data_IF_726760892485
#
_entry.id   IF_726760892485
#
_cell.length_a   1.000
_cell.length_b   1.000
_cell.length_c   1.000
_cell.angle_alpha   90.00
_cell.angle_beta   90.00
_cell.angle_gamma   90.00
#
_symmetry.space_group_name_H-M   'P 1'
#
loop_
_entity.id
_entity.type
_entity.pdbx_description
1 polymer ?
#
# COMPACT_ATOMS: atom_id res chain seq x y z
N UNK A 1 18.51 29.32 19.81
CA UNK A 1 18.55 27.34 20.28
C UNK A 1 19.62 27.00 19.28
N UNK A 2 20.42 26.05 19.35
CA UNK A 2 21.24 24.78 18.24
C UNK A 2 20.31 24.07 17.62
N UNK A 3 20.97 24.30 16.16
CA UNK A 3 19.97 23.09 15.16
C UNK A 3 20.31 21.49 15.66
N UNK A 4 19.31 21.15 16.21
CA UNK A 4 19.66 19.51 16.06
C UNK A 4 20.50 19.01 14.87
N UNK A 5 20.81 19.43 13.47
CA UNK A 5 20.89 18.32 12.35
C UNK A 5 22.42 18.82 12.34
N UNK A 6 22.73 20.20 12.24
CA UNK A 6 24.10 20.95 12.10
C UNK A 6 24.96 21.75 12.86
N UNK A 7 24.21 21.66 14.45
CA UNK A 7 24.79 22.05 15.30
C UNK A 7 25.08 23.92 15.39
N UNK A 8 24.51 24.44 14.41
CA UNK A 8 25.01 25.88 14.08
C UNK A 8 23.61 26.36 15.46
N UNK A 9 24.11 27.85 15.28
CA UNK A 9 22.88 28.76 16.16
C UNK A 9 21.70 29.33 14.90
N UNK A 10 20.56 28.68 15.79
CA UNK A 10 19.18 29.68 14.81
C UNK A 10 18.52 30.23 15.82
N UNK A 11 18.15 31.23 15.39
CA UNK A 11 17.00 32.06 16.28
C UNK A 11 15.64 31.17 16.44
N UNK A 12 15.57 31.15 17.94
CA UNK A 12 14.66 30.80 18.75
C UNK A 12 13.01 30.91 18.33
N UNK A 13 12.14 30.72 17.59
CA UNK A 13 10.97 30.40 16.61
C UNK A 13 11.41 30.05 15.19
N UNK A 14 12.68 29.78 15.06
CA UNK A 14 12.64 29.65 13.65
C UNK A 14 12.10 28.66 12.70
N UNK A 15 11.28 28.62 11.95
CA UNK A 15 10.92 27.43 11.15
C UNK A 15 11.71 26.58 10.20
N UNK A 16 12.60 26.95 10.12
CA UNK A 16 14.19 26.30 8.82
C UNK A 16 15.23 26.53 9.45
N UNK A 17 16.16 25.74 9.51
CA UNK A 17 17.72 26.34 9.91
C UNK A 17 18.38 27.08 8.43
N UNK A 18 18.75 28.28 8.74
CA UNK A 18 19.40 29.16 7.50
C UNK A 18 20.47 28.13 7.32
N UNK A 19 21.48 27.17 7.41
CA UNK A 19 22.39 26.54 7.78
C UNK A 19 22.60 25.66 6.65
N UNK A 20 21.13 24.74 7.11
CA UNK A 20 21.45 23.23 6.56
C UNK A 20 20.16 22.90 5.85
N UNK A 21 18.05 23.77 5.75
CA UNK A 21 17.28 24.11 5.13
C UNK A 21 16.48 23.04 6.18
N UNK A 22 17.08 22.52 7.39
CA UNK A 22 16.63 21.46 7.87
C UNK A 22 15.31 22.44 8.62
N UNK A 23 14.06 21.54 8.88
CA UNK A 23 12.59 22.55 9.09
C UNK A 23 12.91 22.14 10.68
N UNK A 24 12.60 22.69 11.71
CA UNK A 24 13.12 23.16 13.10
C UNK A 24 11.65 22.88 13.79
N UNK A 25 10.68 23.31 13.15
CA UNK A 25 9.31 23.29 13.97
C UNK A 25 8.37 22.34 13.90
N UNK A 26 8.58 20.77 13.71
CA UNK A 26 8.81 19.77 14.11
C UNK A 26 9.66 19.19 15.11
N UNK A 27 9.28 19.03 16.56
CA UNK A 27 10.27 17.92 16.75
C UNK A 27 10.22 16.96 15.88
N UNK A 28 11.71 16.25 15.31
CA UNK A 28 11.41 14.92 14.96
C UNK A 28 10.38 14.02 15.42
N UNK A 29 9.28 13.95 14.29
CA UNK A 29 8.26 13.14 14.95
C UNK A 29 8.61 12.07 15.62
N UNK A 30 8.35 12.73 17.25
CA UNK A 30 8.55 11.78 18.12
C UNK A 30 7.67 10.41 17.44
N UNK A 31 8.53 9.36 17.08
CA UNK A 31 8.06 8.12 17.11
C UNK A 31 7.86 7.74 18.46
N UNK A 32 6.66 9.08 18.96
CA UNK A 32 5.83 7.94 19.90
C UNK A 32 5.65 6.91 19.15
N UNK A 33 6.05 5.46 19.42
CA UNK A 33 5.16 4.21 19.22
C UNK A 33 3.82 5.10 19.77
N UNK A 34 3.10 5.28 18.82
CA UNK A 34 1.90 4.57 18.49
C UNK A 34 1.96 3.69 18.34
N UNK A 35 2.29 2.16 19.07
CA UNK A 35 1.52 1.27 18.48
C UNK A 35 -0.14 1.60 18.37
N UNK A 36 0.01 1.88 17.11
CA UNK A 36 -1.23 2.29 16.38
C UNK A 36 -1.71 0.86 16.44
N UNK A 37 -2.64 0.89 17.51
CA UNK A 37 -3.50 -0.43 17.44
C UNK A 37 -3.74 -1.24 16.55
N UNK A 38 -3.22 -1.95 16.15
CA UNK A 38 -3.47 -2.87 14.92
C UNK A 38 -5.08 -2.91 14.87
N UNK A 39 -5.83 -2.92 16.10
CA UNK A 39 -7.16 -3.28 16.11
C UNK A 39 -8.36 -2.48 15.46
N UNK A 40 -7.41 -0.81 16.03
CA UNK A 40 -8.06 0.30 15.28
C UNK A 40 -8.03 0.53 14.06
N UNK A 41 -7.09 0.16 13.25
CA UNK A 41 -6.77 0.06 12.23
C UNK A 41 -7.66 -1.11 11.08
N UNK A 42 -7.37 -2.22 11.62
CA UNK A 42 -8.54 -3.30 11.55
C UNK A 42 -9.98 -2.49 11.23
N UNK A 43 -10.50 -1.95 12.90
CA UNK A 43 -12.05 -1.55 13.11
C UNK A 43 -12.23 -0.40 11.56
N UNK A 44 -11.10 0.41 11.53
CA UNK A 44 -11.55 1.52 10.35
C UNK A 44 -11.60 1.05 8.63
N UNK A 45 -10.90 -0.23 8.48
CA UNK A 45 -10.61 -1.29 7.28
C UNK A 45 -12.40 -1.48 7.47
N UNK A 46 -12.35 -2.47 8.64
CA UNK A 46 -14.23 -3.02 8.55
C UNK A 46 -15.13 -1.77 8.61
N UNK A 47 -15.47 -0.90 9.17
CA UNK A 47 -16.44 0.09 8.85
C UNK A 47 -16.43 0.76 7.41
N UNK A 48 -15.16 1.46 6.64
CA UNK A 48 -14.97 1.39 5.91
C UNK A 48 -15.45 0.31 4.80
N UNK A 49 -15.53 -1.03 4.95
CA UNK A 49 -15.90 -1.98 4.06
C UNK A 49 -17.70 -1.91 3.77
N UNK A 50 -17.42 -2.22 5.26
CA UNK A 50 -19.78 -2.11 5.81
C UNK A 50 -20.09 -1.04 5.44
N UNK A 51 -19.64 0.18 5.41
CA UNK A 51 -20.44 1.26 4.89
C UNK A 51 -20.84 1.27 2.95
N UNK A 52 -19.79 0.69 2.10
CA UNK A 52 -19.57 0.83 1.02
C UNK A 52 -19.75 -0.97 0.11
N UNK A 53 -20.48 -1.13 1.33
CA UNK A 53 -20.45 -3.23 0.87
C UNK A 53 -20.93 -2.88 -0.94
N UNK A 54 -22.11 -2.49 -0.95
CA UNK A 54 -23.11 -2.84 -2.58
C UNK A 54 -22.05 -2.33 -3.14
N UNK A 55 -21.03 -1.35 -3.17
CA UNK A 55 -20.39 -0.36 -4.41
C UNK A 55 -19.23 -1.54 -4.51
N UNK A 56 -17.89 -2.00 -3.55
CA UNK A 56 -17.23 -2.84 -3.41
C UNK A 56 -17.52 -4.09 -4.03
N UNK A 57 -18.83 -4.97 -3.72
CA UNK A 57 -18.81 -6.11 -4.49
C UNK A 57 -19.46 -5.76 -5.56
N UNK A 58 -19.76 -4.51 -6.23
CA UNK A 58 -19.95 -4.49 -7.70
C UNK A 58 -18.62 -4.39 -8.50
N UNK A 59 -18.24 -3.25 -7.74
CA UNK A 59 -16.11 -3.38 -8.18
C UNK A 59 -15.87 -4.43 -8.39
N UNK A 60 -15.64 -5.25 -7.19
CA UNK A 60 -14.95 -6.40 -7.37
C UNK A 60 -15.61 -7.37 -8.42
N UNK A 61 -17.20 -7.59 -8.63
CA UNK A 61 -17.42 -8.28 -9.40
C UNK A 61 -16.66 -8.51 -10.83
N UNK A 62 -16.91 -7.15 -10.82
CA UNK A 62 -16.80 -6.48 -12.75
C UNK A 62 -14.86 -6.78 -12.77
N UNK A 63 -14.33 -6.78 -12.01
CA UNK A 63 -13.08 -6.59 -11.41
C UNK A 63 -12.45 -8.16 -11.88
N UNK A 64 -13.70 -9.24 -10.90
CA UNK A 64 -12.77 -10.73 -11.58
C UNK A 64 -13.18 -10.91 -12.65
N UNK A 65 -14.67 -10.22 -13.38
CA UNK A 65 -15.16 -10.62 -14.82
C UNK A 65 -13.90 -9.97 -15.58
N UNK A 66 -13.16 -9.14 -15.70
CA UNK A 66 -12.29 -8.63 -16.11
C UNK A 66 -10.78 -8.67 -16.64
N UNK A 67 -10.22 -9.25 -15.44
CA UNK A 67 -8.95 -9.98 -14.67
C UNK A 67 -8.46 -10.65 -15.44
N UNK A 68 -9.02 -11.15 -16.33
CA UNK A 68 -8.17 -12.53 -16.75
C UNK A 68 -7.36 -12.00 -18.22
N UNK A 69 -7.75 -10.65 -18.42
CA UNK A 69 -7.02 -10.01 -19.76
C UNK A 69 -5.60 -9.93 -19.32
N UNK A 70 -4.46 -10.93 -19.90
CA UNK A 70 -3.18 -10.80 -19.61
C UNK A 70 -2.49 -8.98 -20.21
N UNK A 71 -1.88 -8.77 -19.25
CA UNK A 71 -0.88 -7.29 -19.32
C UNK A 71 -2.20 -6.30 -19.12
N UNK A 72 -3.05 -6.28 -19.65
CA UNK A 72 -4.54 -5.03 -19.13
C UNK A 72 -5.07 -5.66 -17.64
N UNK A 73 -4.56 -6.40 -17.53
CA UNK A 73 -5.34 -7.25 -15.62
C UNK A 73 -3.98 -5.94 -14.82
N UNK A 74 -3.42 -5.37 -15.42
CA UNK A 74 -2.30 -4.30 -14.54
C UNK A 74 -3.17 -3.24 -14.11
N UNK A 75 -3.49 -2.72 -15.45
CA UNK A 75 -4.13 -1.14 -15.20
C UNK A 75 -5.31 -1.32 -14.44
N UNK A 76 -6.01 -2.70 -14.81
CA UNK A 76 -7.38 -2.93 -13.55
C UNK A 76 -7.53 -2.87 -12.06
N UNK A 77 -5.86 -3.69 -11.97
CA UNK A 77 -5.30 -3.65 -10.49
C UNK A 77 -5.13 -2.53 -10.17
N UNK A 78 -4.42 -1.83 -10.99
CA UNK A 78 -4.33 -0.26 -10.32
C UNK A 78 -5.39 0.92 -10.25
N UNK A 79 -6.69 0.43 -11.12
CA UNK A 79 -7.69 1.14 -10.98
C UNK A 79 -8.51 0.84 -9.90
N UNK A 80 -8.85 -0.78 -9.62
CA UNK A 80 -9.16 -1.60 -8.33
C UNK A 80 -8.87 -0.89 -6.68
N UNK A 81 -7.41 -0.43 -6.59
CA UNK A 81 -6.77 0.04 -5.96
C UNK A 81 -6.84 1.41 -5.85
N UNK A 82 -6.78 2.13 -6.68
CA UNK A 82 -7.31 3.16 -6.52
C UNK A 82 -8.41 3.75 -6.41
N UNK A 83 -9.93 3.11 -6.55
CA UNK A 83 -10.78 3.07 -6.12
C UNK A 83 -11.15 2.81 -4.40
N UNK A 84 -10.62 1.51 -4.15
CA UNK A 84 -10.36 1.45 -2.59
C UNK A 84 -9.66 2.61 -2.14
N UNK A 85 -8.75 3.24 -2.24
CA UNK A 85 -7.47 4.62 -1.64
C UNK A 85 -9.07 5.30 -1.94
N UNK A 86 -9.48 5.68 -2.87
CA UNK A 86 -10.65 6.46 -2.43
C UNK A 86 -11.87 6.43 -1.44
N UNK A 87 -12.18 5.49 -1.29
CA UNK A 87 -13.21 5.12 -0.44
C UNK A 87 -12.73 4.66 1.17
N UNK A 88 -11.02 4.06 1.36
CA UNK A 88 -10.52 4.51 2.58
C UNK A 88 -10.15 6.11 3.14
N UNK A 89 -10.02 6.76 1.77
CA UNK A 89 -10.00 8.46 2.30
C UNK A 89 -11.25 9.17 2.48
N UNK A 90 -12.47 8.22 2.10
CA UNK A 90 -13.52 9.15 1.83
C UNK A 90 -13.45 10.19 0.88
N UNK A 91 -13.19 10.07 -0.21
CA UNK A 91 -13.06 11.09 -1.06
C UNK A 91 -14.07 10.80 -2.11
N UNK A 92 -14.93 9.86 -2.25
CA UNK A 92 -16.03 9.41 -2.99
C UNK A 92 -16.29 7.77 -2.68
N UNK A 93 -17.31 7.75 -3.76
CA UNK A 93 -17.83 6.24 -3.44
C UNK A 93 -16.75 5.39 -4.52
N UNK A 94 -16.97 3.79 -4.61
CA UNK A 94 -16.11 2.93 -5.29
C UNK A 94 -17.01 3.17 -6.66
N UNK A 95 -16.53 3.55 -8.00
CA UNK A 95 -17.02 3.04 -9.07
C UNK A 95 -16.55 2.24 -10.17
N UNK A 96 -17.33 1.30 -11.03
CA UNK A 96 -16.36 0.20 -11.93
C UNK A 96 -15.35 1.33 -13.36
N UNK A 97 -16.19 2.62 -13.31
CA UNK A 97 -15.23 3.38 -14.20
C UNK A 97 -14.41 3.81 -13.69
N UNK A 98 -13.63 3.59 -12.34
CA UNK A 98 -12.32 4.19 -11.82
C UNK A 98 -11.48 2.62 -12.24
N UNK A 99 -12.09 1.61 -12.71
CA UNK A 99 -10.92 0.60 -12.86
C UNK A 99 -10.01 0.66 -14.23
N UNK A 100 -11.04 1.68 -15.20
CA UNK A 100 -10.53 2.30 -16.20
C UNK A 100 -9.89 3.18 -16.16
N UNK A 101 -8.99 4.34 -15.10
CA UNK A 101 -9.34 5.68 -15.19
C UNK A 101 -7.19 5.23 -14.71
N UNK A 102 -6.91 4.19 -14.18
CA UNK A 102 -5.56 4.54 -13.51
C UNK A 102 -4.34 3.82 -15.04
N UNK A 103 -4.41 4.23 -16.21
CA UNK A 103 -4.27 3.77 -17.19
C UNK A 103 -1.91 4.41 -17.26
N UNK A 104 -2.19 5.90 -16.41
CA UNK A 104 -1.08 6.62 -15.95
C UNK A 104 0.22 6.18 -15.59
N UNK A 105 -0.02 5.21 -14.10
CA UNK A 105 0.79 4.73 -13.57
C UNK A 105 1.00 3.07 -14.38
N UNK A 106 0.47 2.81 -15.03
CA UNK A 106 0.66 1.48 -16.35
C UNK A 106 2.00 0.80 -16.18
N UNK A 107 3.33 1.90 -17.16
CA UNK A 107 4.67 1.57 -17.17
C UNK A 107 5.32 1.52 -16.11
N UNK A 108 4.82 2.09 -14.74
CA UNK A 108 6.28 2.19 -13.98
C UNK A 108 5.37 0.70 -13.32
N UNK A 109 4.45 0.91 -13.18
CA UNK A 109 4.18 -0.78 -11.80
C UNK A 109 4.00 -1.86 -12.73
N UNK A 110 4.11 -1.17 -14.74
CA UNK A 110 4.50 -2.98 -15.46
C UNK A 110 5.79 -3.32 -15.33
N UNK A 111 6.60 -2.39 -15.21
CA UNK A 111 8.17 -2.61 -14.92
C UNK A 111 8.49 -2.69 -13.54
N UNK A 112 7.85 -2.47 -12.31
CA UNK A 112 7.74 -2.95 -10.87
C UNK A 112 7.53 -4.24 -11.13
N UNK A 113 6.21 -4.93 -11.53
CA UNK A 113 6.21 -6.14 -11.27
C UNK A 113 6.70 -7.00 -12.40
N UNK A 114 7.57 -6.95 -13.29
CA UNK A 114 8.03 -7.57 -14.48
C UNK A 114 8.90 -7.90 -13.15
N UNK A 115 10.10 -6.68 -13.04
CA UNK A 115 11.50 -7.00 -11.97
C UNK A 115 11.00 -7.98 -10.93
N UNK A 116 9.90 -7.97 -10.25
CA UNK A 116 9.14 -9.11 -9.24
C UNK A 116 9.60 -10.86 -9.86
N UNK A 117 8.31 -10.84 -11.25
CA UNK A 117 8.10 -11.90 -11.71
C UNK A 117 9.77 -12.53 -11.90
N UNK A 118 10.52 -12.15 -12.48
CA UNK A 118 12.00 -12.50 -12.74
C UNK A 118 12.69 -12.63 -11.59
N UNK A 119 12.80 -11.97 -10.45
CA UNK A 119 13.42 -12.34 -9.14
C UNK A 119 12.38 -13.71 -8.51
N UNK A 120 11.36 -13.54 -8.48
CA UNK A 120 10.41 -14.91 -7.92
C UNK A 120 10.68 -16.41 -8.84
N UNK A 121 11.34 -15.95 -10.41
CA UNK A 121 11.26 -16.97 -11.37
C UNK A 121 12.49 -17.65 -10.85
N UNK A 122 13.64 -16.61 -10.53
CA UNK A 122 15.04 -16.97 -10.08
C UNK A 122 14.92 -17.49 -8.53
N UNK A 123 14.37 -16.94 -8.16
CA UNK A 123 13.86 -17.91 -6.48
C UNK A 123 13.37 -19.26 -6.64
N UNK A 124 12.58 -19.51 -7.84
CA UNK A 124 12.09 -20.90 -7.37
C UNK A 124 13.13 -21.70 -7.99
N UNK A 125 14.14 -21.79 -8.94
CA UNK A 125 15.46 -22.46 -8.70
C UNK A 125 15.63 -23.29 -7.44
N UNK A 126 15.49 -22.65 -6.54
CA UNK A 126 15.42 -23.28 -4.92
C UNK A 126 14.63 -23.85 -4.60
N UNK A 127 14.30 -24.93 -4.62
CA UNK A 127 12.73 -25.82 -3.91
C UNK A 127 13.02 -25.27 -2.16
N UNK A 128 11.45 -25.08 -1.77
CA UNK A 128 10.80 -24.42 -0.47
C UNK A 128 11.70 -23.61 -0.02
N UNK A 129 12.62 -23.22 -0.40
CA UNK A 129 13.73 -22.21 0.65
C UNK A 129 13.16 -20.85 -1.05
N UNK A 130 12.97 -20.60 -2.22
CA UNK A 130 12.44 -19.97 -3.17
C UNK A 130 10.83 -19.60 -2.83
N UNK A 131 10.22 -20.80 -2.43
CA UNK A 131 8.58 -20.35 -2.28
C UNK A 131 9.08 -19.60 -0.95
N UNK A 132 9.48 -19.81 0.58
CA UNK A 132 9.90 -18.70 1.42
C UNK A 132 9.74 -17.51 1.10
N UNK A 133 10.70 -17.38 0.05
CA UNK A 133 11.73 -16.23 -0.24
C UNK A 133 11.16 -15.33 -0.84
N UNK A 134 10.11 -16.04 -1.97
CA UNK A 134 8.80 -15.23 -2.93
C UNK A 134 7.82 -14.59 -1.99
N UNK A 135 7.46 -15.37 -1.18
CA UNK A 135 6.25 -14.99 -0.15
C UNK A 135 7.19 -14.00 1.00
N UNK A 136 8.58 -13.49 1.29
CA UNK A 136 8.76 -12.49 1.76
C UNK A 136 9.47 -11.24 0.45
N UNK A 137 9.39 -11.95 -0.36
CA UNK A 137 9.24 -10.30 -1.32
C UNK A 137 8.25 -10.09 -1.91
N UNK A 138 7.05 -10.84 -1.74
CA UNK A 138 5.83 -10.62 -2.03
C UNK A 138 5.27 -9.38 -1.13
N UNK A 139 5.64 -9.64 0.23
CA UNK A 139 5.53 -8.78 1.40
C UNK A 139 6.33 -7.55 0.81
N UNK A 140 7.45 -7.18 0.90
CA UNK A 140 8.42 -6.25 1.00
C UNK A 140 7.74 -5.78 -0.36
N UNK A 141 7.78 -5.98 -1.31
CA UNK A 141 7.01 -5.14 -2.30
C UNK A 141 5.67 -4.31 -2.43
N UNK A 142 4.38 -4.98 -1.16
CA UNK A 142 3.53 -4.64 -1.48
C UNK A 142 3.57 -3.03 -1.53
N UNK A 143 4.18 -2.18 -0.73
CA UNK A 143 3.86 -0.84 -0.24
C UNK A 143 4.48 -0.08 -1.31
N UNK A 144 5.81 -0.59 -2.49
CA UNK A 144 5.82 0.31 -3.15
C UNK A 144 5.08 0.11 -4.87
N UNK A 145 4.32 -0.98 -4.61
CA UNK A 145 3.13 -1.07 -5.68
C UNK A 145 2.10 0.00 -4.88
N UNK A 146 1.69 0.41 -4.06
CA UNK A 146 0.81 1.05 -3.37
C UNK A 146 1.38 2.65 -3.69
N UNK A 147 2.37 2.84 -3.68
CA UNK A 147 3.40 4.09 -3.95
C UNK A 147 2.68 4.28 -5.25
N UNK A 148 3.11 3.37 -6.62
CA UNK A 148 3.39 3.72 -7.93
C UNK A 148 1.73 3.96 -8.02
N UNK A 149 0.84 2.99 -7.44
CA UNK A 149 -0.53 3.55 -7.95
C UNK A 149 -1.43 4.61 -7.38
N UNK A 150 -0.74 5.06 -6.01
CA UNK A 150 -1.32 6.49 -5.35
C UNK A 150 -0.36 7.49 -6.02
N UNK A 151 0.58 7.67 -5.91
CA UNK A 151 1.54 8.75 -6.40
C UNK A 151 2.34 8.77 -7.36
N UNK A 152 1.93 7.79 -8.26
CA UNK A 152 2.85 7.93 -9.70
C UNK A 152 4.57 8.04 -10.14
N UNK A 153 4.55 7.22 -8.52
CA UNK A 153 6.32 7.50 -8.37
C UNK A 153 7.09 6.49 -9.09
N UNK A 154 8.39 6.93 -9.57
CA UNK A 154 9.32 5.91 -10.27
C UNK A 154 9.70 4.37 -9.71
N UNK A 155 10.06 3.59 -10.68
CA UNK A 155 10.45 2.18 -9.56
C UNK A 155 11.58 2.54 -8.69
N UNK A 156 12.19 3.00 -8.99
CA UNK A 156 13.47 3.22 -8.21
C UNK A 156 13.39 4.03 -6.31
N UNK A 157 12.40 4.98 -6.63
CA UNK A 157 11.65 5.47 -5.58
C UNK A 157 11.01 4.30 -4.44
N UNK A 158 10.44 3.60 -5.92
CA UNK A 158 9.28 2.79 -4.91
C UNK A 158 10.05 1.47 -4.34
N UNK A 159 10.91 1.03 -4.94
CA UNK A 159 11.65 0.14 -4.39
C UNK A 159 12.58 0.42 -3.37
N UNK A 160 12.93 1.53 -2.87
CA UNK A 160 13.98 2.26 -1.90
C UNK A 160 13.09 2.43 -0.67
N UNK A 161 12.14 3.14 -0.96
CA UNK A 161 10.95 3.33 0.17
C UNK A 161 10.32 2.12 0.18
N UNK A 162 10.01 0.60 -0.17
CA UNK A 162 9.59 -0.63 0.62
C UNK A 162 10.52 -0.85 1.90
N UNK A 163 11.50 -1.39 1.57
CA UNK A 163 13.11 -1.51 2.49
C UNK A 163 13.00 -0.80 3.56
N UNK A 164 12.59 1.06 3.78
CA UNK A 164 12.69 2.48 4.57
C UNK A 164 11.20 2.07 5.19
N UNK A 165 10.30 1.87 4.62
CA UNK A 165 9.00 1.67 5.43
C UNK A 165 8.73 0.32 5.93
N UNK A 166 9.02 -0.70 5.30
CA UNK A 166 8.72 -1.89 6.05
C UNK A 166 9.65 -2.18 7.56
N UNK A 167 11.37 -1.67 7.62
CA UNK A 167 11.77 -1.50 8.56
C UNK A 167 11.02 -0.37 9.58
N UNK A 168 10.74 0.47 9.04
CA UNK A 168 10.26 1.43 9.84
C UNK A 168 8.82 1.01 11.14
N UNK A 169 8.05 0.35 10.28
CA UNK A 169 7.03 -0.46 10.94
C UNK A 169 6.75 -1.73 10.75
N UNK A 170 7.53 -2.63 10.82
CA UNK A 170 7.68 -3.98 10.38
C UNK A 170 6.03 -4.74 10.68
N UNK A 171 6.23 -4.71 11.87
CA UNK A 171 5.12 -5.65 12.96
C UNK A 171 4.25 -5.36 12.26
N UNK A 172 3.22 -3.87 11.90
CA UNK A 172 2.22 -3.39 11.70
C UNK A 172 1.86 -3.98 9.89
N UNK A 173 2.88 -3.85 9.33
CA UNK A 173 2.43 -4.38 8.05
C UNK A 173 2.99 -5.54 8.00
N UNK A 174 3.74 -6.87 8.54
CA UNK A 174 3.56 -7.84 8.32
C UNK A 174 1.98 -8.17 8.90
N UNK A 175 1.35 -7.57 10.21
CA UNK A 175 0.10 -8.25 10.97
C UNK A 175 -0.88 -7.44 9.55
N UNK A 176 -0.74 -6.29 8.52
CA UNK A 176 -1.48 -5.91 7.59
C UNK A 176 -1.48 -6.95 6.49
N UNK A 177 -0.42 -7.43 6.39
CA UNK A 177 -0.24 -8.49 5.21
C UNK A 177 -0.69 -9.31 5.32
N UNK A 178 -0.61 -10.04 6.63
CA UNK A 178 -0.84 -11.47 6.61
C UNK A 178 -2.44 -11.69 6.91
N UNK A 179 -2.91 -10.44 7.79
CA UNK A 179 -4.43 -10.70 8.29
C UNK A 179 -5.41 -10.60 6.67
N UNK A 180 -4.56 -9.24 5.78
CA UNK A 180 -5.33 -9.32 4.52
C UNK A 180 -5.48 -10.43 3.94
N UNK A 181 -4.36 -11.14 3.79
CA UNK A 181 -4.33 -12.26 2.65
C UNK A 181 -5.37 -13.84 3.63
N UNK A 182 -5.25 -13.75 4.76
CA UNK A 182 -5.99 -14.74 4.85
C UNK A 182 -7.33 -14.58 5.01
N UNK A 183 -7.60 -13.25 4.94
CA UNK A 183 -9.47 -12.40 5.20
C UNK A 183 -9.92 -13.11 3.14
N UNK A 184 -8.95 -12.85 2.33
CA UNK A 184 -8.77 -12.67 1.16
C UNK A 184 -9.18 -14.42 0.80
N UNK A 185 -7.83 -15.14 0.94
CA UNK A 185 -8.00 -16.90 1.07
C UNK A 185 -9.17 -17.52 1.47
N UNK A 186 -9.44 -16.57 2.65
CA UNK A 186 -10.95 -17.53 3.12
C UNK A 186 -12.33 -17.09 2.53
N UNK A 187 -12.21 -16.16 2.04
CA UNK A 187 -13.33 -16.13 0.52
C UNK A 187 -12.73 -17.24 -0.66
N UNK A 188 -11.48 -17.05 -0.58
CA UNK A 188 -11.79 -17.81 -2.00
C UNK A 188 -12.03 -19.47 -1.64
N UNK A 189 -11.97 -20.16 -0.36
CA UNK A 189 -12.86 -21.51 -0.11
C UNK A 189 -13.98 -21.20 0.22
N UNK A 190 -15.00 -20.06 -0.36
CA UNK A 190 -16.50 -20.02 -0.42
C UNK A 190 -16.42 -19.49 -2.02
N UNK A 191 -15.59 -20.02 -2.86
CA UNK A 191 -15.51 -19.74 -4.06
C UNK A 191 -15.66 -17.99 -4.16
N UNK A 192 -16.26 -18.05 -5.80
CA UNK A 192 -16.22 -16.35 -6.38
C UNK A 192 -17.35 -15.42 -5.52
N UNK A 193 -18.13 -16.06 -4.85
CA UNK A 193 -18.66 -15.07 -3.82
C UNK A 193 -18.35 -14.74 -3.02
N UNK A 194 -17.25 -16.12 -1.90
CA UNK A 194 -16.18 -15.41 -0.99
C UNK A 194 -15.23 -14.44 -1.31
N UNK A 195 -14.51 -14.59 -1.92
CA UNK A 195 -13.95 -13.81 -2.54
C UNK A 195 -14.30 -12.23 -2.94
N UNK A 196 -15.90 -12.19 -3.81
CA UNK A 196 -15.64 -10.69 -4.21
C UNK A 196 -16.41 -9.66 -2.81
N UNK A 197 -16.37 -10.57 -1.53
CA UNK A 197 -16.93 -9.96 -0.27
C UNK A 197 -15.86 -9.70 0.21
N UNK A 198 -14.90 -10.48 -0.02
CA UNK A 198 -13.24 -10.85 1.10
C UNK A 198 -12.14 -9.87 0.63
N UNK A 199 -12.21 -9.93 -0.61
CA UNK A 199 -10.61 -9.81 -0.99
C UNK A 199 -10.85 -7.97 -0.94
N UNK A 200 -11.98 -6.94 -1.24
CA UNK A 200 -11.96 -5.44 -0.91
C UNK A 200 -11.98 -5.46 0.80
N UNK A 201 -11.77 -6.22 1.68
CA UNK A 201 -11.92 -5.96 3.31
C UNK A 201 -10.16 -6.47 3.23
N UNK A 202 -9.90 -7.35 2.47
CA UNK A 202 -8.51 -7.61 3.08
C UNK A 202 -7.34 -6.07 2.32
N UNK A 203 -7.89 -6.04 0.80
CA UNK A 203 -7.00 -4.85 0.66
C UNK A 203 -6.95 -3.81 1.32
N UNK A 204 -8.56 -3.01 1.55
CA UNK A 204 -8.74 -2.07 3.12
C UNK A 204 -7.69 -2.39 4.29
N UNK A 205 -7.37 -3.35 4.39
CA UNK A 205 -6.43 -3.43 5.59
C UNK A 205 -4.97 -3.34 5.47
N UNK A 206 -4.91 -3.58 4.31
CA UNK A 206 -3.45 -2.94 3.73
C UNK A 206 -3.29 -1.78 3.12
N UNK A 207 -4.57 -1.20 2.94
CA UNK A 207 -4.66 -0.07 2.83
C UNK A 207 -4.24 0.94 3.71
N UNK A 208 -5.18 0.55 4.73
CA UNK A 208 -4.85 1.29 5.90
C UNK A 208 -3.63 1.38 6.63
N UNK A 209 -2.58 0.33 6.84
CA UNK A 209 -1.40 0.88 6.98
C UNK A 209 -0.26 1.66 6.21
N UNK A 210 -1.02 1.39 4.67
CA UNK A 210 -0.40 2.24 3.72
C UNK A 210 -0.31 3.96 4.01
N UNK A 211 -2.12 4.16 4.21
CA UNK A 211 -2.48 5.27 4.64
C UNK A 211 -1.43 6.13 5.43
N UNK A 212 -1.11 5.20 7.01
CA UNK A 212 -0.50 5.68 8.47
C UNK A 212 0.93 5.78 7.73
N UNK A 213 1.49 5.47 6.68
CA UNK A 213 3.09 5.79 6.70
C UNK A 213 3.97 6.20 5.58
N UNK A 214 2.81 6.33 4.55
CA UNK A 214 2.89 7.10 3.09
C UNK A 214 3.37 8.59 3.18
N UNK A 215 4.11 9.08 2.34
CA UNK A 215 4.66 10.12 2.54
C UNK A 215 3.97 11.88 2.08
N UNK A 216 4.50 12.02 3.42
CA UNK A 216 3.41 13.84 3.09
C UNK A 216 3.57 14.25 1.86
N UNK A 217 2.58 14.53 1.32
CA UNK A 217 2.42 14.63 -0.16
C UNK A 217 3.26 15.61 -0.88
N UNK A 218 3.93 15.31 -2.03
CA UNK A 218 4.00 16.18 -3.10
C UNK A 218 3.15 16.31 -4.06
#
# INVERSE_FOLDING_TARGET
>A
MQCPFCKKEVNDGAIKCKHCGSSLTLPPASMTSQSADFGAMFNAAFSTWKENLGDLVVLTLVFCLICWIPIANIGFIAGYTRSLLKVARREGRAQVGDLFKAWDCFAALFVFLLINLIIVIVLHFIPVLGTLASIALGFVMVPGGLLIIDKGRGVSDAISWCFSTIQADFVNWLLAYLVGNVIIGAGAVLFLIGIILTAPLGQLIIIQQYERVKPAGS
#
